data_IF_674876560278
#
_entry.id   IF_674876560278
#
_cell.length_a   1.000
_cell.length_b   1.000
_cell.length_c   1.000
_cell.angle_alpha   90.00
_cell.angle_beta   90.00
_cell.angle_gamma   90.00
#
_symmetry.space_group_name_H-M   'P 1'
#
loop_
_entity.id
_entity.type
_entity.pdbx_description
1 polymer ?
#
# COMPACT_ATOMS: atom_id res chain seq x y z
N UNK A 1 5.11 16.91 34.41
CA UNK A 1 5.82 15.84 34.43
C UNK A 1 7.26 16.10 34.50
N UNK A 2 7.49 17.33 34.94
CA UNK A 2 9.41 17.26 35.30
C UNK A 2 10.32 16.67 36.46
N UNK A 3 9.19 16.89 37.48
CA UNK A 3 9.83 16.26 39.00
C UNK A 3 10.34 14.77 38.61
N UNK A 4 10.20 13.73 37.84
CA UNK A 4 10.65 12.07 38.18
C UNK A 4 11.53 12.06 36.95
N UNK A 5 12.03 12.75 35.92
CA UNK A 5 13.41 12.46 35.03
C UNK A 5 14.03 13.48 34.87
N UNK A 6 15.14 13.32 35.23
CA UNK A 6 16.00 14.09 35.82
C UNK A 6 16.22 14.86 34.32
N UNK A 7 17.28 16.05 34.10
CA UNK A 7 17.14 17.12 32.64
C UNK A 7 17.60 16.36 31.60
N UNK A 8 18.70 15.56 32.03
CA UNK A 8 19.64 14.65 30.73
C UNK A 8 18.40 13.58 30.24
N UNK A 9 18.22 12.78 31.10
CA UNK A 9 17.28 11.78 31.01
C UNK A 9 15.98 12.59 29.87
N UNK A 10 15.41 13.32 30.05
CA UNK A 10 14.24 14.43 29.43
C UNK A 10 14.74 15.23 27.86
N UNK A 11 16.27 15.23 27.97
CA UNK A 11 16.86 15.65 26.65
C UNK A 11 16.99 14.63 25.69
N UNK A 12 17.46 13.28 26.32
CA UNK A 12 18.04 12.46 25.77
C UNK A 12 16.23 11.79 24.73
N UNK A 13 15.68 11.37 25.95
CA UNK A 13 13.99 11.13 25.33
C UNK A 13 13.61 12.25 23.93
N UNK A 14 13.84 13.66 24.29
CA UNK A 14 13.65 14.64 23.12
C UNK A 14 14.55 14.30 21.76
N UNK A 15 15.58 13.95 22.27
CA UNK A 15 16.61 13.24 20.52
C UNK A 15 16.11 12.34 20.37
N UNK A 16 15.38 11.60 20.91
CA UNK A 16 14.57 10.35 20.01
C UNK A 16 13.46 10.93 18.95
N UNK A 17 13.75 10.90 17.85
CA UNK A 17 12.66 11.55 16.77
C UNK A 17 11.35 10.54 17.34
N UNK A 18 10.31 11.65 17.49
CA UNK A 18 9.09 10.82 18.71
C UNK A 18 8.51 10.38 16.85
N UNK A 19 8.24 9.25 17.54
CA UNK A 19 7.61 8.10 16.68
C UNK A 19 6.70 8.38 15.81
N UNK A 20 5.58 9.18 16.26
CA UNK A 20 4.59 9.76 15.17
C UNK A 20 4.91 9.86 13.90
N UNK A 21 5.97 10.86 13.57
CA UNK A 21 6.46 11.29 11.91
C UNK A 21 7.18 10.18 11.73
N UNK A 22 8.04 9.56 12.03
CA UNK A 22 9.07 8.71 11.91
C UNK A 22 8.36 7.28 11.33
N UNK A 23 7.50 6.32 11.73
CA UNK A 23 7.00 5.43 11.47
C UNK A 23 6.22 5.38 10.04
N UNK A 24 5.61 6.46 10.02
CA UNK A 24 4.21 6.84 8.41
C UNK A 24 5.56 6.86 7.60
N UNK A 25 6.55 7.73 7.56
CA UNK A 25 7.38 7.64 6.59
C UNK A 25 7.93 6.03 6.18
N UNK A 26 8.51 5.66 7.30
CA UNK A 26 9.09 4.38 6.76
C UNK A 26 8.12 3.13 6.49
N UNK A 27 6.53 2.97 7.01
CA UNK A 27 6.11 2.57 6.69
C UNK A 27 5.31 2.73 4.54
N UNK A 28 5.55 4.08 4.49
CA UNK A 28 5.09 4.62 3.15
C UNK A 28 6.05 3.92 2.08
N UNK A 29 7.80 4.54 2.44
CA UNK A 29 8.53 3.57 1.99
C UNK A 29 8.62 2.58 1.87
N UNK A 30 8.51 1.60 2.75
CA UNK A 30 8.37 0.27 2.44
C UNK A 30 7.44 -0.62 1.60
N UNK A 31 6.05 0.28 1.59
CA UNK A 31 4.94 0.08 0.69
C UNK A 31 5.11 0.45 -0.21
N UNK A 32 6.08 1.48 -0.97
CA UNK A 32 6.99 2.19 -1.79
C UNK A 32 7.64 0.84 -2.63
N UNK A 33 8.60 0.47 -1.68
CA UNK A 33 9.69 -0.57 -2.50
C UNK A 33 9.05 -1.94 -2.77
N UNK A 34 8.23 -1.96 -2.29
CA UNK A 34 7.23 -3.78 -2.47
C UNK A 34 6.40 -3.48 -3.52
N UNK A 35 6.00 -2.29 -3.72
CA UNK A 35 5.38 -2.26 -4.88
C UNK A 35 5.72 -2.14 -6.29
N UNK A 36 7.17 -1.53 -5.89
CA UNK A 36 8.14 -1.42 -7.02
C UNK A 36 8.56 -2.65 -7.55
N UNK A 37 8.88 -3.86 -6.79
CA UNK A 37 9.19 -4.94 -6.92
C UNK A 37 8.03 -5.70 -7.65
N UNK A 38 6.73 -5.98 -7.07
CA UNK A 38 5.84 -6.28 -7.52
C UNK A 38 5.92 -5.92 -8.82
N UNK A 39 5.56 -4.47 -9.41
CA UNK A 39 5.67 -4.15 -10.40
C UNK A 39 6.87 -4.61 -11.65
N UNK A 40 7.87 -4.64 -11.13
CA UNK A 40 9.29 -5.01 -12.33
C UNK A 40 9.03 -6.84 -11.86
N UNK A 41 8.82 -7.03 -11.18
CA UNK A 41 8.23 -9.00 -11.65
C UNK A 41 7.33 -9.41 -12.55
N UNK A 42 6.34 -8.26 -12.57
CA UNK A 42 5.06 -8.06 -13.59
C UNK A 42 5.46 -7.81 -14.93
N UNK A 43 6.16 -6.92 -15.27
CA UNK A 43 6.85 -6.67 -16.01
C UNK A 43 7.82 -7.66 -16.94
N UNK A 44 8.36 -8.30 -16.17
CA UNK A 44 9.55 -9.16 -16.58
C UNK A 44 8.58 -10.91 -17.07
N UNK A 45 7.48 -10.67 -16.08
CA UNK A 45 6.81 -12.24 -15.84
C UNK A 45 6.26 -12.23 -17.87
N UNK A 46 6.30 -13.69 -17.73
CA UNK A 46 5.63 -14.19 -19.49
C UNK A 46 4.03 -13.97 -19.48
N UNK A 47 3.29 -12.92 -19.82
CA UNK A 47 2.01 -12.52 -19.58
C UNK A 47 1.48 -12.60 -18.94
N UNK A 48 0.76 -13.87 -18.39
CA UNK A 48 -0.09 -14.68 -17.44
C UNK A 48 -0.71 -13.69 -16.42
N UNK A 49 -0.67 -12.64 -16.68
CA UNK A 49 -1.36 -11.69 -14.96
C UNK A 49 -2.99 -11.86 -14.84
N UNK A 50 -3.09 -12.21 -14.11
CA UNK A 50 -4.61 -12.39 -13.36
C UNK A 50 -4.85 -11.54 -12.29
N UNK A 51 -6.20 -10.61 -12.55
CA UNK A 51 -6.60 -9.54 -11.11
C UNK A 51 -7.75 -10.18 -10.86
N UNK A 52 -7.60 -9.81 -9.30
CA UNK A 52 -8.36 -10.36 -8.54
C UNK A 52 -8.68 -9.02 -8.13
N UNK A 53 -10.34 -8.58 -8.02
CA UNK A 53 -10.89 -7.49 -7.42
C UNK A 53 -12.18 -8.04 -6.43
N UNK A 54 -11.45 -6.97 -5.20
CA UNK A 54 -12.29 -7.18 -4.32
C UNK A 54 -13.33 -5.84 -3.83
N UNK A 55 -14.26 -5.89 -3.84
CA UNK A 55 -15.17 -4.68 -2.91
C UNK A 55 -15.71 -4.47 -1.73
N UNK A 56 -15.52 -4.30 -0.72
CA UNK A 56 -15.46 -4.11 0.29
C UNK A 56 -16.31 -2.46 1.46
N UNK A 57 -17.37 -2.74 1.98
CA UNK A 57 -17.42 -1.66 2.69
C UNK A 57 -16.60 -1.70 3.99
N UNK A 58 -15.92 -0.26 3.75
CA UNK A 58 -15.17 0.15 4.95
C UNK A 58 -16.00 0.62 6.26
N UNK A 59 -15.06 1.23 7.36
CA UNK A 59 -16.55 1.53 8.68
C UNK A 59 -17.04 2.32 8.53
N UNK A 60 -16.79 3.63 7.28
CA UNK A 60 -17.52 4.76 7.50
C UNK A 60 -18.70 4.35 6.08
N UNK A 61 -18.89 3.11 5.53
CA UNK A 61 -19.46 3.08 4.14
C UNK A 61 -19.08 3.23 2.95
N UNK A 62 -17.82 3.87 3.28
CA UNK A 62 -17.29 3.70 1.72
C UNK A 62 -16.64 2.50 1.09
N UNK A 63 -16.73 2.78 -0.08
CA UNK A 63 -16.53 1.42 -0.68
C UNK A 63 -14.96 1.12 -1.41
N UNK A 64 -14.39 0.59 -0.43
CA UNK A 64 -13.03 0.08 -1.38
C UNK A 64 -12.59 -0.98 -2.33
N UNK A 65 -12.00 -0.67 -3.05
CA UNK A 65 -11.87 -1.92 -3.96
C UNK A 65 -10.52 -1.99 -3.53
N UNK A 66 -10.15 -3.32 -3.68
CA UNK A 66 -8.99 -4.22 -2.87
C UNK A 66 -8.25 -4.73 -4.56
N UNK A 67 -6.80 -4.56 -4.92
CA UNK A 67 -6.92 -5.72 -6.18
C UNK A 67 -5.80 -6.18 -5.64
N UNK A 68 -5.68 -7.39 -6.02
CA UNK A 68 -4.81 -8.13 -6.26
C UNK A 68 -4.43 -9.09 -7.75
N UNK A 69 -3.13 -9.56 -7.48
CA UNK A 69 -2.96 -10.24 -8.60
C UNK A 69 -2.10 -11.61 -8.56
N UNK A 70 -2.17 -12.27 -9.67
CA UNK A 70 -1.66 -13.88 -9.66
C UNK A 70 -0.43 -13.52 -10.81
N UNK A 71 0.49 -13.72 -10.94
CA UNK A 71 1.20 -14.35 -11.96
C UNK A 71 2.45 -14.91 -12.04
N UNK A 72 3.32 -15.62 -12.83
CA UNK A 72 4.12 -16.56 -13.17
C UNK A 72 5.32 -16.01 -13.06
N UNK A 73 6.38 -16.16 -11.98
CA UNK A 73 7.86 -15.87 -12.35
C UNK A 73 8.49 -17.21 -12.75
N UNK A 74 9.74 -17.14 -12.58
CA UNK A 74 11.03 -18.36 -12.37
C UNK A 74 11.09 -19.73 -11.47
N UNK A 75 10.10 -18.97 -10.08
CA UNK A 75 10.08 -19.43 -8.91
C UNK A 75 8.66 -19.90 -8.87
N UNK A 76 7.98 -19.83 -10.18
CA UNK A 76 6.47 -20.08 -9.74
C UNK A 76 5.28 -19.49 -10.06
N UNK A 77 4.24 -19.77 -9.27
CA UNK A 77 2.81 -19.07 -9.13
C UNK A 77 3.43 -17.71 -7.99
N UNK A 78 3.17 -16.79 -8.03
CA UNK A 78 2.86 -15.49 -7.14
C UNK A 78 1.41 -14.92 -6.89
N UNK A 79 1.08 -14.90 -5.95
CA UNK A 79 0.18 -13.78 -5.65
C UNK A 79 0.56 -12.59 -5.10
N UNK A 80 -0.17 -11.49 -4.85
CA UNK A 80 0.56 -10.21 -4.43
C UNK A 80 -0.70 -9.07 -4.40
N UNK A 81 -0.74 -8.27 -3.02
CA UNK A 81 -1.49 -7.33 -3.68
C UNK A 81 -1.26 -6.32 -3.74
N UNK A 82 -1.48 -5.69 -4.70
CA UNK A 82 -1.20 -4.21 -5.67
C UNK A 82 -1.40 -3.33 -5.29
N UNK A 83 -2.97 -2.54 -4.78
CA UNK A 83 -3.18 -1.46 -3.90
C UNK A 83 -4.72 -1.62 -2.89
N UNK A 84 -5.07 -0.81 -2.77
CA UNK A 84 -6.45 -0.68 -2.02
C UNK A 84 -6.85 0.54 -2.16
N UNK A 85 -7.87 0.88 -2.83
CA UNK A 85 -8.17 2.99 -3.05
C UNK A 85 -9.74 2.76 -2.68
N UNK A 86 -10.20 4.11 -1.99
CA UNK A 86 -12.02 4.63 -2.24
C UNK A 86 -12.47 4.76 -3.72
N UNK A 87 -13.64 4.14 -3.62
CA UNK A 87 -14.28 4.39 -4.72
C UNK A 87 -14.85 5.53 -4.38
N UNK A 88 -14.64 7.15 -4.62
CA UNK A 88 -14.94 8.24 -4.16
C UNK A 88 -16.09 8.78 -4.97
N UNK A 89 -16.57 7.54 -5.92
CA UNK A 89 -17.96 8.17 -6.79
C UNK A 89 -19.21 6.93 -6.90
N UNK A 90 -18.83 6.00 -7.47
CA UNK A 90 -19.66 4.61 -7.43
C UNK A 90 -19.03 3.62 -7.74
N UNK A 91 -20.22 2.72 -7.32
CA UNK A 91 -19.53 1.14 -7.82
C UNK A 91 -19.79 0.98 -9.04
N UNK A 92 -19.73 1.52 -10.21
CA UNK A 92 -19.87 0.73 -11.17
C UNK A 92 -18.40 0.96 -11.48
N UNK A 93 -18.90 -0.55 -13.27
CA UNK A 93 -18.01 -1.39 -13.98
C UNK A 93 -16.80 -0.10 -14.29
N UNK A 94 -17.48 0.81 -14.71
CA UNK A 94 -16.63 2.10 -15.25
C UNK A 94 -15.29 2.84 -14.53
N UNK A 95 -16.37 3.17 -12.87
CA UNK A 95 -15.41 4.02 -12.07
C UNK A 95 -13.66 2.77 -11.75
N UNK A 96 -14.00 1.29 -11.15
CA UNK A 96 -13.58 0.56 -11.15
C UNK A 96 -12.27 0.17 -12.22
N UNK A 97 -12.74 -0.01 -13.91
CA UNK A 97 -12.15 0.35 -14.56
C UNK A 97 -11.15 1.42 -14.72
N UNK A 98 -11.88 2.88 -14.43
CA UNK A 98 -10.75 3.73 -14.27
C UNK A 98 -9.42 3.94 -13.21
N UNK A 99 -10.12 3.71 -12.01
CA UNK A 99 -9.22 3.10 -10.69
C UNK A 99 -8.04 2.18 -11.53
N UNK A 100 -7.93 0.86 -12.07
CA UNK A 100 -7.07 -0.33 -13.02
C UNK A 100 -6.19 0.36 -13.84
N UNK A 101 -7.31 1.62 -14.58
CA UNK A 101 -5.86 2.25 -15.77
C UNK A 101 -5.72 2.96 -15.43
N UNK A 102 -6.05 4.04 -14.57
CA UNK A 102 -4.45 4.87 -13.78
C UNK A 102 -3.91 3.96 -12.90
N UNK A 103 -3.60 3.53 -12.51
CA UNK A 103 -2.75 2.21 -11.83
C UNK A 103 -1.55 1.80 -12.47
N UNK A 104 -2.20 1.45 -13.88
CA UNK A 104 -1.56 0.67 -14.88
C UNK A 104 -0.85 1.23 -16.10
N UNK A 105 -1.61 2.49 -16.02
CA UNK A 105 -0.71 4.21 -16.46
C UNK A 105 0.27 4.52 -15.74
N UNK A 106 0.56 4.74 -14.65
CA UNK A 106 1.54 5.05 -13.19
C UNK A 106 2.51 4.03 -13.06
N UNK A 107 2.40 3.08 -13.50
CA UNK A 107 3.17 2.25 -13.27
C UNK A 107 3.52 0.84 -14.54
#
# INVERSE_FOLDING_TARGET
>A
MELILGTVVAKKIKEVPQSNDVIPGRVADMRCNILEQVVQEIKDSPIRLILQLDESPDIANIRQLAVYTRYITDGGIKDEFLFCEGLQTTTKAADVFRLLDEFFWRH
#
